data_IF_607353596992
#
_entry.id   IF_607353596992
#
_cell.length_a   1.000
_cell.length_b   1.000
_cell.length_c   1.000
_cell.angle_alpha   90.00
_cell.angle_beta   90.00
_cell.angle_gamma   90.00
#
_symmetry.space_group_name_H-M   'P 1'
#
loop_
_entity.id
_entity.type
_entity.pdbx_description
1 polymer ?
#
# COMPACT_ATOMS: atom_id res chain seq x y z
N UNK A 1 -8.30 6.49 -3.52
CA UNK A 1 -8.39 7.57 -5.28
C UNK A 1 -7.07 8.33 -4.64
N UNK A 2 -6.60 8.24 -6.37
CA UNK A 2 -5.21 8.72 -6.52
C UNK A 2 -5.40 9.77 -7.51
N UNK A 3 -4.76 11.12 -6.59
CA UNK A 3 -4.65 12.32 -7.00
C UNK A 3 -3.48 12.76 -8.38
N UNK A 4 -4.35 12.01 -9.49
CA UNK A 4 -3.40 11.94 -10.45
C UNK A 4 -2.40 14.03 -10.97
N UNK A 5 -2.59 14.97 -10.68
CA UNK A 5 -2.30 16.18 -10.31
C UNK A 5 -0.85 15.88 -9.67
N UNK A 6 -1.22 15.50 -8.22
CA UNK A 6 0.23 15.33 -7.66
C UNK A 6 0.95 14.15 -7.78
N UNK A 7 0.52 13.32 -8.67
CA UNK A 7 1.20 11.74 -9.18
C UNK A 7 1.98 12.61 -10.54
N UNK A 8 1.35 13.62 -11.52
CA UNK A 8 2.41 14.42 -12.28
C UNK A 8 3.49 14.84 -11.76
N UNK A 9 3.05 15.70 -11.40
CA UNK A 9 4.00 16.82 -10.26
C UNK A 9 5.55 15.97 -9.69
N UNK A 10 5.16 14.95 -9.28
CA UNK A 10 6.06 14.14 -8.40
C UNK A 10 6.91 13.78 -9.50
N UNK A 11 6.67 13.18 -10.85
CA UNK A 11 7.02 12.78 -12.17
C UNK A 11 7.75 14.11 -13.09
N UNK A 12 7.69 14.74 -12.51
CA UNK A 12 7.46 15.99 -13.54
C UNK A 12 6.96 15.82 -15.22
N UNK A 13 5.72 14.96 -15.28
CA UNK A 13 5.36 14.84 -16.41
C UNK A 13 6.60 13.24 -16.95
N UNK A 14 7.17 12.65 -16.93
CA UNK A 14 7.64 11.45 -16.80
C UNK A 14 6.83 10.29 -16.68
N UNK A 15 6.53 9.86 -17.66
CA UNK A 15 5.77 9.08 -17.73
C UNK A 15 6.31 6.96 -17.20
N UNK A 16 7.87 7.20 -18.03
CA UNK A 16 8.69 6.42 -17.80
C UNK A 16 9.32 6.25 -16.30
N UNK A 17 9.37 7.28 -15.68
CA UNK A 17 9.86 7.29 -14.14
C UNK A 17 8.41 6.98 -13.32
N UNK A 18 7.33 7.12 -13.54
CA UNK A 18 5.79 6.59 -13.08
C UNK A 18 6.10 5.20 -13.07
N UNK A 19 6.42 4.33 -14.28
CA UNK A 19 5.94 3.42 -14.79
C UNK A 19 6.91 2.72 -13.95
N UNK A 20 8.18 2.92 -13.32
CA UNK A 20 9.45 2.74 -12.70
C UNK A 20 8.80 2.32 -11.27
N UNK A 21 8.25 3.30 -10.92
CA UNK A 21 7.62 3.44 -9.50
C UNK A 21 6.63 2.16 -9.37
N UNK A 22 5.76 1.89 -10.05
CA UNK A 22 4.76 1.47 -9.90
C UNK A 22 5.55 -0.19 -10.03
N UNK A 23 6.28 -0.60 -11.19
CA UNK A 23 7.10 -1.98 -10.86
C UNK A 23 7.72 -2.25 -9.77
N UNK A 24 8.55 -0.72 -9.05
CA UNK A 24 8.83 -0.82 -7.57
C UNK A 24 8.20 -1.65 -6.96
N UNK A 25 7.28 -0.64 -6.53
CA UNK A 25 5.81 -1.69 -5.66
C UNK A 25 5.16 -3.10 -6.25
N UNK A 26 5.08 -3.15 -7.28
CA UNK A 26 4.15 -4.66 -7.65
C UNK A 26 5.80 -5.78 -7.27
N UNK A 27 6.79 -5.32 -7.29
CA UNK A 27 7.61 -6.43 -6.95
C UNK A 27 8.12 -6.47 -5.42
N UNK A 28 7.67 -5.42 -4.60
CA UNK A 28 7.96 -5.28 -3.18
C UNK A 28 6.32 -6.12 -2.08
N UNK A 29 5.10 -5.64 -3.38
CA UNK A 29 3.79 -6.21 -2.54
C UNK A 29 3.65 -7.78 -2.38
N UNK A 30 3.60 -8.87 -3.04
CA UNK A 30 3.90 -10.18 -2.42
C UNK A 30 4.28 -10.41 -1.29
N UNK A 31 5.38 -10.12 -0.98
CA UNK A 31 6.27 -10.48 0.03
C UNK A 31 5.64 -9.28 1.21
N UNK A 32 5.47 -8.32 0.91
CA UNK A 32 4.81 -7.29 2.14
C UNK A 32 3.62 -7.82 2.84
N UNK A 33 2.52 -8.37 1.75
CA UNK A 33 1.10 -8.59 2.39
C UNK A 33 1.33 -10.13 2.57
N UNK A 34 2.37 -10.89 2.45
CA UNK A 34 2.61 -11.95 3.45
C UNK A 34 3.40 -11.97 4.75
N UNK A 35 4.40 -10.85 5.19
CA UNK A 35 5.04 -10.51 6.09
C UNK A 35 3.59 -10.59 7.01
N UNK A 36 2.50 -9.37 6.46
CA UNK A 36 1.18 -8.89 6.88
C UNK A 36 0.64 -9.81 7.74
N UNK A 37 0.18 -10.89 6.79
CA UNK A 37 -0.62 -12.01 6.91
C UNK A 37 0.07 -12.92 7.70
N UNK A 38 0.93 -13.36 7.51
CA UNK A 38 1.78 -14.04 8.80
C UNK A 38 2.23 -13.85 9.94
N UNK A 39 2.63 -12.34 10.09
CA UNK A 39 2.98 -11.79 10.93
C UNK A 39 1.80 -11.38 12.48
N UNK A 40 0.31 -11.63 11.41
CA UNK A 40 -1.05 -11.40 12.12
C UNK A 40 -1.70 -12.45 12.52
N UNK A 41 -1.11 -13.93 12.14
CA UNK A 41 -1.10 -15.20 12.44
C UNK A 41 -0.64 -15.34 13.76
N UNK A 42 0.84 -15.28 13.38
CA UNK A 42 2.11 -16.19 14.34
C UNK A 42 1.89 -14.62 15.71
N UNK A 43 1.15 -13.69 15.47
CA UNK A 43 1.19 -12.69 16.42
C UNK A 43 3.19 -12.38 16.36
N UNK A 44 3.01 -12.23 15.34
CA UNK A 44 4.29 -11.35 15.27
C UNK A 44 4.42 -9.62 14.41
N UNK A 45 4.06 -9.67 16.24
CA UNK A 45 3.52 -7.83 15.49
C UNK A 45 5.03 -6.97 15.18
N UNK A 46 6.15 -6.89 15.39
CA UNK A 46 7.05 -6.78 14.81
C UNK A 46 7.34 -6.36 12.89
N UNK A 47 7.07 -7.84 12.90
CA UNK A 47 6.84 -7.72 11.25
C UNK A 47 5.58 -7.22 10.79
N UNK A 48 4.38 -7.25 11.43
CA UNK A 48 3.33 -6.69 10.81
C UNK A 48 3.57 -4.96 10.79
N UNK A 49 4.34 -4.36 11.60
CA UNK A 49 4.45 -3.23 11.75
C UNK A 49 5.41 -2.69 10.69
N UNK A 50 6.55 -3.11 10.85
CA UNK A 50 7.83 -3.42 9.60
C UNK A 50 7.05 -3.26 8.23
N UNK A 51 6.34 -4.04 8.04
CA UNK A 51 5.78 -4.54 6.48
C UNK A 51 4.65 -3.41 6.14
N UNK A 52 3.99 -2.79 6.97
CA UNK A 52 2.52 -2.31 7.14
C UNK A 52 3.54 -0.96 6.85
N UNK A 53 4.20 -0.34 7.70
CA UNK A 53 5.11 0.95 7.49
C UNK A 53 5.55 0.95 6.10
N UNK A 54 6.02 -0.31 5.67
CA UNK A 54 6.86 0.10 4.23
C UNK A 54 5.68 0.18 3.11
N UNK A 55 4.76 -0.47 3.18
CA UNK A 55 3.53 -0.72 2.07
C UNK A 55 2.80 0.74 2.40
N UNK A 56 3.03 1.32 3.42
CA UNK A 56 2.35 2.78 3.36
C UNK A 56 3.29 3.59 3.14
N UNK A 57 4.13 3.47 2.96
CA UNK A 57 5.18 4.53 2.39
C UNK A 57 5.04 4.35 0.65
N UNK A 58 4.78 3.15 0.23
CA UNK A 58 4.77 2.64 -1.06
C UNK A 58 3.29 3.70 -1.46
N UNK A 59 2.58 3.30 -0.79
CA UNK A 59 1.22 3.60 -0.94
C UNK A 59 0.76 5.59 -1.13
N UNK A 60 1.40 6.27 -0.16
CA UNK A 60 1.75 7.44 -0.07
C UNK A 60 2.28 8.22 -0.96
N UNK A 61 3.48 7.64 -2.10
CA UNK A 61 3.84 7.75 -3.32
C UNK A 61 3.25 8.17 -3.98
N UNK A 62 2.03 7.64 -4.14
CA UNK A 62 0.72 7.24 -5.18
C UNK A 62 -0.72 8.33 -4.32
N UNK A 63 -0.25 9.11 -3.48
CA UNK A 63 -1.18 9.45 -2.70
C UNK A 63 -2.64 9.10 -2.91
N UNK A 64 -2.36 7.88 -2.37
CA UNK A 64 -3.61 6.71 -1.88
C UNK A 64 -3.60 6.88 -0.42
N UNK A 65 -4.97 7.98 -0.50
CA UNK A 65 -4.98 8.20 1.48
C UNK A 65 -5.96 6.83 2.30
N UNK A 66 -6.58 6.34 1.42
CA UNK A 66 -7.66 5.09 2.09
C UNK A 66 -7.42 3.81 2.91
N UNK A 67 -6.33 3.46 1.85
CA UNK A 67 -5.27 2.58 2.12
C UNK A 67 -4.17 2.68 3.06
N UNK A 68 -3.85 3.77 2.73
CA UNK A 68 -2.75 4.73 3.64
C UNK A 68 -3.15 4.29 5.35
N UNK A 69 -4.31 5.11 5.39
CA UNK A 69 -4.86 5.07 6.70
C UNK A 69 -5.36 3.69 7.72
N UNK A 70 -6.02 2.69 6.53
CA UNK A 70 -5.86 1.37 6.99
C UNK A 70 -4.57 0.86 7.54
N UNK A 71 -3.48 1.08 6.92
CA UNK A 71 -1.98 0.53 7.44
C UNK A 71 -1.63 1.59 8.56
N UNK A 72 -2.20 2.64 8.65
CA UNK A 72 -1.42 2.92 10.13
C UNK A 72 -2.29 2.04 11.43
N UNK A 73 -3.57 1.67 10.77
CA UNK A 73 -4.22 1.03 11.99
C UNK A 73 -3.61 -0.17 11.92
N UNK A 74 -3.49 -0.94 11.03
CA UNK A 74 -2.03 -2.10 11.40
C UNK A 74 -0.92 -2.33 11.46
N UNK A 75 -0.02 -0.97 11.13
CA UNK A 75 1.27 -0.86 11.94
C UNK A 75 1.22 -0.62 13.24
N UNK A 76 0.14 0.32 14.00
CA UNK A 76 -0.18 0.76 15.19
C UNK A 76 -0.74 -0.46 15.93
N UNK A 77 -0.62 -1.64 15.94
CA UNK A 77 -0.96 -3.09 15.88
C UNK A 77 -0.34 -3.52 17.12
N UNK A 78 -0.18 -3.91 18.60
CA UNK A 78 0.42 -4.42 19.13
C UNK A 78 0.09 -5.32 20.46
N UNK A 79 0.75 -5.69 21.25
CA UNK A 79 0.31 -7.03 22.11
C UNK A 79 -0.94 -6.88 22.88
N UNK A 80 -1.85 -5.90 22.53
CA UNK A 80 -2.97 -6.06 23.81
C UNK A 80 -4.08 -5.90 22.94
N UNK A 81 -4.21 -5.39 21.32
CA UNK A 81 -5.29 -4.51 20.29
C UNK A 81 -5.54 -5.96 19.89
N UNK A 82 -6.80 -5.32 18.85
CA UNK A 82 -7.74 -6.43 18.88
C UNK A 82 -7.44 -7.33 17.31
N UNK A 83 -6.78 -8.22 17.57
CA UNK A 83 -6.51 -8.61 16.57
C UNK A 83 -7.49 -9.17 15.36
N UNK A 84 -8.64 -9.02 15.61
CA UNK A 84 -10.04 -9.18 14.53
C UNK A 84 -9.79 -8.10 13.53
N UNK A 85 -9.70 -6.97 14.16
CA UNK A 85 -9.81 -5.39 13.67
C UNK A 85 -8.80 -5.71 12.54
N UNK A 86 -7.29 -5.58 13.19
CA UNK A 86 -6.50 -5.78 12.32
C UNK A 86 -6.18 -6.90 11.27
N UNK A 87 -6.43 -8.39 11.31
CA UNK A 87 -6.89 -8.80 10.26
C UNK A 87 -7.97 -8.80 9.07
N UNK A 88 -9.47 -8.06 9.82
CA UNK A 88 -10.36 -6.98 8.92
C UNK A 88 -9.76 -5.99 8.11
N UNK A 89 -8.88 -5.31 8.53
CA UNK A 89 -8.26 -3.93 8.01
C UNK A 89 -7.35 -4.74 7.00
N UNK A 90 -6.97 -5.53 6.94
CA UNK A 90 -5.69 -6.15 6.31
C UNK A 90 -6.39 -6.89 5.02
N UNK A 91 -7.30 -7.39 4.88
CA UNK A 91 -8.38 -8.20 4.02
C UNK A 91 -9.12 -6.94 3.21
N UNK A 92 -9.73 -5.42 3.84
CA UNK A 92 -9.59 -4.23 2.71
C UNK A 92 -8.59 -4.04 2.13
N UNK A 93 -7.46 -3.57 3.16
CA UNK A 93 -6.20 -3.21 2.37
C UNK A 93 -5.68 -4.47 1.19
N UNK A 94 -5.74 -5.39 0.93
CA UNK A 94 -5.39 -6.78 0.30
C UNK A 94 -6.75 -6.69 -1.19
N UNK A 95 -7.78 -6.32 -1.08
CA UNK A 95 -8.94 -5.92 -1.51
C UNK A 95 -9.20 -5.09 -2.43
N UNK A 96 -8.90 -4.01 -1.91
CA UNK A 96 -8.48 -3.06 -2.31
C UNK A 96 -7.24 -1.81 -3.44
N UNK A 97 -6.23 -2.91 -3.35
CA UNK A 97 -5.12 -3.27 -3.73
C UNK A 97 -5.04 -2.94 -5.46
N UNK A 98 -5.53 -4.34 -5.98
CA UNK A 98 -6.20 -4.62 -7.77
C UNK A 98 -6.52 -3.47 -7.98
N UNK A 99 -7.85 -2.32 -7.38
CA UNK A 99 -8.02 -0.92 -7.59
C UNK A 99 -7.21 -0.05 -7.87
N UNK A 100 -6.05 0.23 -6.68
CA UNK A 100 -5.03 0.77 -6.98
C UNK A 100 -4.30 0.83 -8.09
N UNK A 101 -3.88 -0.35 -8.40
CA UNK A 101 -3.14 -1.11 -9.34
C UNK A 101 -3.52 -0.54 -10.66
N UNK A 102 -5.16 -0.80 -11.39
CA UNK A 102 -5.37 -0.44 -11.97
C UNK A 102 -5.97 1.30 -12.80
N UNK A 103 -5.67 2.11 -11.18
CA UNK A 103 -6.46 3.24 -11.38
C UNK A 103 -4.96 3.80 -12.03
N UNK A 104 -3.72 3.24 -11.03
CA UNK A 104 -2.46 3.67 -11.88
C UNK A 104 -2.01 2.81 -13.21
N UNK A 105 -2.34 1.70 -13.73
CA UNK A 105 -2.33 1.58 -15.13
C UNK A 105 -2.99 2.66 -16.17
N UNK A 106 -3.79 2.99 -15.95
CA UNK A 106 -5.06 4.00 -16.71
C UNK A 106 -4.22 5.16 -17.01
N UNK A 107 -3.55 5.85 -15.20
CA UNK A 107 -3.22 7.00 -15.85
C UNK A 107 -1.93 6.92 -16.72
N UNK A 108 -0.74 5.41 -16.76
CA UNK A 108 0.47 5.45 -17.32
C UNK A 108 -0.25 5.35 -18.57
N UNK A 109 -1.42 5.25 -18.76
CA UNK A 109 -1.88 4.64 -20.44
C UNK A 109 -2.67 5.49 -21.35
N UNK A 110 -3.47 6.31 -20.27
CA UNK A 110 -4.14 8.08 -21.10
C UNK A 110 -3.17 9.17 -20.76
N UNK A 111 -2.26 9.08 -19.79
CA UNK A 111 -1.35 9.84 -19.99
C UNK A 111 -2.17 11.16 -18.79
N UNK A 112 -1.14 11.59 -18.27
CA UNK A 112 -1.54 13.22 -17.67
C UNK A 112 -1.77 14.52 -19.16
#
# INVERSE_FOLDING_TARGET
>A
MIHVKKLEELVSGDRDLLASLVELFDADLPSLLLKIESGLKNESFEDVQYAAHRLKGQLRNFFEDELTVKLEAIESFGKNTDRKRAEALFAEVRDGLPEVRKELEQIIQKGF
#
